data_IF_577343197461
#
_entry.id   IF_577343197461
#
_cell.length_a   1.000
_cell.length_b   1.000
_cell.length_c   1.000
_cell.angle_alpha   90.00
_cell.angle_beta   90.00
_cell.angle_gamma   90.00
#
_symmetry.space_group_name_H-M   'P 1'
#
loop_
_entity.id
_entity.type
_entity.pdbx_description
1 polymer ?
#
# COMPACT_ATOMS: atom_id res chain seq x y z
N UNK A 1 -12.25 4.53 -20.56
CA UNK A 1 -13.54 4.29 -20.12
C UNK A 1 -14.06 5.48 -18.82
N UNK A 2 -12.72 5.97 -18.28
CA UNK A 2 -13.22 6.39 -16.67
C UNK A 2 -12.06 7.79 -17.35
N UNK A 3 -11.28 8.48 -18.27
CA UNK A 3 -10.70 8.86 -17.96
C UNK A 3 -10.72 10.35 -18.01
N UNK A 4 -12.15 11.06 -18.20
CA UNK A 4 -12.80 12.02 -17.94
C UNK A 4 -12.91 12.85 -15.98
N UNK A 5 -12.45 11.44 -15.75
CA UNK A 5 -12.83 11.25 -14.40
C UNK A 5 -11.68 11.57 -13.44
N UNK A 6 -11.60 12.79 -12.59
CA UNK A 6 -10.46 13.04 -11.46
C UNK A 6 -11.13 12.83 -10.08
N UNK A 7 -9.99 11.77 -9.68
CA UNK A 7 -10.45 11.51 -8.42
C UNK A 7 -8.98 11.78 -7.28
N UNK A 8 -9.31 12.20 -6.27
CA UNK A 8 -7.90 12.15 -5.38
C UNK A 8 -8.91 10.90 -3.72
N UNK A 9 -7.76 10.80 -3.35
CA UNK A 9 -8.03 8.88 -2.32
C UNK A 9 -7.44 9.87 -1.69
N UNK A 10 -7.71 10.37 -0.26
CA UNK A 10 -6.92 10.41 0.80
C UNK A 10 -7.40 9.47 1.94
N UNK A 11 -5.93 8.68 1.76
CA UNK A 11 -6.02 7.32 2.98
C UNK A 11 -4.85 6.42 3.08
N UNK A 12 -4.84 5.83 3.55
CA UNK A 12 -4.16 4.58 4.36
C UNK A 12 -3.09 4.45 3.35
N UNK A 13 -1.45 4.34 3.19
CA UNK A 13 -0.61 3.30 2.80
C UNK A 13 0.62 3.01 3.04
N UNK A 14 0.24 1.61 2.77
CA UNK A 14 1.56 0.44 4.29
C UNK A 14 1.78 -0.67 3.03
N UNK A 15 2.52 -1.35 3.99
CA UNK A 15 3.07 -2.92 2.89
C UNK A 15 2.81 -3.70 4.14
N UNK A 16 2.40 -4.85 3.42
CA UNK A 16 1.28 -5.63 3.90
C UNK A 16 2.73 -6.69 4.26
N UNK A 17 2.84 -7.64 5.12
CA UNK A 17 3.67 -8.43 5.42
C UNK A 17 2.60 -9.70 5.50
N UNK A 18 3.19 -10.33 4.55
CA UNK A 18 2.02 -11.84 4.59
C UNK A 18 3.08 -12.95 5.16
N UNK A 19 2.89 -13.52 6.21
CA UNK A 19 3.23 -14.84 6.51
C UNK A 19 2.35 -16.45 6.32
N UNK A 20 3.40 -16.98 5.83
CA UNK A 20 2.85 -18.42 5.68
C UNK A 20 3.11 -18.89 6.56
N UNK A 21 2.01 -20.27 6.96
CA UNK A 21 1.61 -21.15 8.49
C UNK A 21 0.81 -21.96 8.19
N UNK A 22 1.68 -23.28 8.66
CA UNK A 22 1.28 -24.57 8.35
C UNK A 22 -0.41 -24.20 9.33
N UNK A 23 -1.04 -23.64 10.36
CA UNK A 23 -1.85 -23.27 11.04
C UNK A 23 -1.91 -21.89 11.70
N UNK A 24 -3.18 -21.60 12.00
CA UNK A 24 -3.29 -20.00 12.51
C UNK A 24 -3.06 -20.57 13.92
N UNK A 25 -2.28 -19.76 14.76
CA UNK A 25 -1.80 -20.08 16.68
C UNK A 25 -2.94 -19.84 17.14
N UNK A 26 -3.47 -20.72 17.85
CA UNK A 26 -4.22 -20.18 19.18
C UNK A 26 -3.59 -19.12 19.91
N UNK A 27 -4.52 -19.12 21.62
CA UNK A 27 -4.31 -18.01 21.61
C UNK A 27 -2.64 -18.48 22.98
N UNK A 28 -2.03 -17.97 23.01
CA UNK A 28 -0.85 -17.67 24.07
C UNK A 28 -0.18 -18.72 23.19
N UNK A 29 0.12 -19.94 22.03
CA UNK A 29 0.46 -20.57 21.19
C UNK A 29 1.77 -19.75 20.12
N UNK A 30 3.02 -20.32 20.19
CA UNK A 30 3.80 -20.20 18.96
C UNK A 30 3.64 -20.67 17.94
N UNK A 31 3.61 -20.08 17.07
CA UNK A 31 3.80 -21.03 15.39
C UNK A 31 4.61 -20.40 14.28
N UNK A 32 5.99 -21.40 13.86
CA UNK A 32 6.53 -21.10 13.31
C UNK A 32 6.02 -21.46 11.96
N UNK A 33 7.01 -19.77 11.40
CA UNK A 33 6.26 -19.22 9.93
C UNK A 33 7.10 -20.30 8.71
N UNK A 34 6.32 -20.46 7.78
CA UNK A 34 6.80 -21.02 6.48
C UNK A 34 7.36 -20.70 5.96
N UNK A 35 6.83 -19.34 5.67
CA UNK A 35 7.57 -18.53 4.59
C UNK A 35 6.82 -17.21 4.93
N UNK A 36 7.51 -16.09 4.80
CA UNK A 36 7.08 -14.41 4.40
C UNK A 36 7.04 -13.75 3.29
N UNK A 37 6.56 -13.02 2.76
CA UNK A 37 6.38 -12.23 1.83
C UNK A 37 5.84 -10.82 2.15
N UNK A 38 6.04 -9.85 1.38
CA UNK A 38 5.25 -8.18 1.30
C UNK A 38 4.81 -8.11 -0.27
N UNK A 39 3.50 -7.17 0.42
CA UNK A 39 2.90 -6.89 -0.83
C UNK A 39 1.94 -5.74 -0.61
N UNK A 40 2.10 -4.72 -1.17
CA UNK A 40 1.58 -3.26 -1.70
C UNK A 40 0.10 -2.89 -1.00
N UNK A 41 -0.20 -2.54 0.48
CA UNK A 41 -1.51 -2.33 1.14
C UNK A 41 -1.46 -1.43 1.36
N UNK A 42 -2.68 -0.98 2.29
CA UNK A 42 -3.42 0.25 2.84
C UNK A 42 -4.43 0.20 1.75
N UNK A 43 -5.91 0.87 2.36
CA UNK A 43 -7.12 0.77 1.86
C UNK A 43 -7.05 1.87 0.75
N UNK A 44 -6.53 3.06 1.44
CA UNK A 44 -6.23 4.11 0.20
C UNK A 44 -5.32 4.15 -1.13
N UNK A 45 -4.55 3.28 -0.81
CA UNK A 45 -3.97 2.88 -1.88
C UNK A 45 -4.41 1.72 -2.62
N UNK A 46 -5.62 0.93 -1.95
CA UNK A 46 -6.05 -0.07 -2.61
C UNK A 46 -7.40 0.64 -3.43
N UNK A 47 -7.77 1.75 -3.22
CA UNK A 47 -9.18 2.71 -3.92
C UNK A 47 -8.02 3.66 -5.03
N UNK A 48 -7.31 3.79 -4.73
CA UNK A 48 -6.26 4.66 -5.91
C UNK A 48 -6.28 3.40 -7.06
N UNK A 49 -5.63 2.52 -6.87
CA UNK A 49 -5.71 1.71 -7.75
C UNK A 49 -6.11 1.19 -8.71
N UNK A 50 -7.69 0.84 -7.91
CA UNK A 50 -8.66 0.58 -8.70
C UNK A 50 -9.25 1.70 -9.45
N UNK A 51 -9.48 2.66 -9.08
CA UNK A 51 -9.91 3.69 -9.93
C UNK A 51 -8.57 4.22 -11.21
N UNK A 52 -7.53 3.54 -10.97
CA UNK A 52 -6.56 4.03 -11.70
C UNK A 52 -6.59 2.87 -12.99
N UNK A 53 -7.21 1.33 -12.79
CA UNK A 53 -7.53 0.52 -13.84
C UNK A 53 -8.54 0.89 -14.30
N UNK A 54 -9.39 1.47 -14.00
CA UNK A 54 -10.55 1.68 -14.66
C UNK A 54 -10.52 2.65 -15.40
N UNK A 55 -9.49 3.39 -15.47
CA UNK A 55 -8.98 4.51 -16.66
C UNK A 55 -9.21 5.93 -15.93
N UNK A 56 -9.79 6.28 -14.58
CA UNK A 56 -9.87 7.79 -13.77
C UNK A 56 -8.29 8.18 -13.71
N UNK A 57 -7.79 9.39 -13.84
CA UNK A 57 -7.47 10.09 -13.24
C UNK A 57 -7.20 10.55 -11.93
N UNK A 58 -5.92 9.60 -11.12
CA UNK A 58 -5.91 9.57 -9.63
C UNK A 58 -5.12 10.13 -9.13
N UNK A 59 -5.06 11.05 -7.73
CA UNK A 59 -3.95 11.76 -7.12
C UNK A 59 -3.73 10.85 -6.01
N UNK A 60 -2.95 10.45 -5.12
CA UNK A 60 -3.38 9.82 -3.72
C UNK A 60 -2.38 10.83 -3.05
N UNK A 61 -3.41 11.17 -1.72
CA UNK A 61 -3.23 11.99 -0.47
C UNK A 61 -2.91 10.98 0.67
N UNK A 62 -1.40 11.15 1.39
CA UNK A 62 -1.01 10.09 2.31
C UNK A 62 -0.04 10.36 2.68
N UNK A 63 0.70 9.44 2.96
CA UNK A 63 2.31 9.90 3.74
C UNK A 63 2.92 8.34 3.67
N UNK A 64 4.13 8.14 3.71
CA UNK A 64 5.30 7.13 3.73
C UNK A 64 6.25 7.63 4.25
N UNK A 65 7.29 6.94 5.07
CA UNK A 65 8.37 6.65 5.73
C UNK A 65 9.08 7.30 4.02
N UNK A 66 10.57 7.78 4.26
CA UNK A 66 11.73 7.90 3.79
C UNK A 66 12.45 6.43 4.04
N UNK A 67 11.64 5.29 3.73
CA UNK A 67 12.45 3.81 4.19
C UNK A 67 11.99 3.05 2.30
N UNK A 68 13.08 1.78 2.43
CA UNK A 68 12.63 1.19 1.27
C UNK A 68 11.48 0.56 1.24
N UNK A 69 10.29 0.49 1.95
CA UNK A 69 9.19 0.12 1.80
C UNK A 69 8.25 1.23 1.28
N UNK A 70 8.54 2.73 2.04
CA UNK A 70 8.04 4.24 1.06
C UNK A 70 8.32 3.81 -0.05
N UNK A 71 9.68 4.00 -0.60
CA UNK A 71 10.16 3.88 -1.51
C UNK A 71 9.54 2.85 -2.62
N UNK A 72 9.22 1.61 -2.50
CA UNK A 72 8.43 0.52 -3.30
C UNK A 72 6.87 0.37 -3.33
N UNK A 73 6.47 1.37 -2.11
CA UNK A 73 5.16 2.06 -2.45
C UNK A 73 4.69 3.50 -3.34
N UNK A 74 5.50 4.15 -3.16
CA UNK A 74 5.50 4.96 -4.32
C UNK A 74 5.87 4.60 -5.66
N UNK A 75 6.90 4.41 -5.87
CA UNK A 75 6.74 3.70 -7.31
C UNK A 75 6.08 2.84 -7.89
N UNK A 76 5.26 1.58 -6.70
CA UNK A 76 3.74 0.66 -7.64
C UNK A 76 3.35 1.71 -8.01
N UNK A 77 2.38 2.96 -7.18
CA UNK A 77 1.90 3.97 -7.10
C UNK A 77 2.13 4.77 -8.71
N UNK A 78 2.91 4.89 -8.59
CA UNK A 78 3.61 5.36 -10.00
C UNK A 78 3.58 4.91 -11.24
N UNK A 79 3.91 3.30 -10.91
CA UNK A 79 3.82 2.59 -12.11
C UNK A 79 2.52 2.44 -13.02
N UNK A 80 1.18 2.52 -11.94
CA UNK A 80 -0.07 2.40 -12.03
C UNK A 80 -0.67 4.04 -12.69
N UNK A 81 -0.16 4.87 -12.95
CA UNK A 81 0.26 6.34 -13.55
C UNK A 81 -0.82 7.40 -12.45
N UNK A 82 -0.51 6.84 -11.15
CA UNK A 82 -1.27 7.77 -10.15
C UNK A 82 -0.48 8.63 -9.62
N UNK A 83 -0.97 10.09 -9.52
CA UNK A 83 -0.31 11.26 -9.11
C UNK A 83 0.10 11.35 -7.84
N UNK A 84 1.71 10.91 -7.52
CA UNK A 84 2.13 11.06 -5.82
C UNK A 84 2.57 12.20 -5.42
N UNK A 85 2.23 13.06 -6.53
CA UNK A 85 2.42 14.85 -5.41
C UNK A 85 2.12 15.49 -3.97
N UNK A 86 0.94 14.40 -3.49
CA UNK A 86 0.18 14.89 -2.63
C UNK A 86 0.89 13.39 -1.10
N UNK A 87 1.72 12.88 -1.63
CA UNK A 87 2.13 11.64 -0.79
C UNK A 87 3.30 12.34 0.62
N UNK A 88 2.93 12.84 1.54
CA UNK A 88 4.33 13.52 2.08
C UNK A 88 5.08 12.23 2.56
N UNK A 89 6.40 12.76 2.25
CA UNK A 89 7.53 11.89 2.98
C UNK A 89 7.96 12.31 4.63
N UNK A 90 8.58 11.45 5.39
CA UNK A 90 8.60 12.31 6.47
C UNK A 90 9.93 10.62 6.94
N UNK A 91 10.93 10.89 8.02
CA UNK A 91 11.69 10.28 8.97
C UNK A 91 11.31 8.93 9.87
N UNK A 92 9.84 8.48 9.84
CA UNK A 92 9.43 7.75 10.49
C UNK A 92 9.38 6.49 9.55
N UNK A 93 8.76 5.27 9.94
CA UNK A 93 8.67 4.42 9.75
C UNK A 93 7.45 4.23 9.03
N UNK A 94 7.28 3.84 7.49
CA UNK A 94 6.28 2.94 6.65
C UNK A 94 5.17 2.03 7.42
N UNK A 95 3.97 2.29 7.74
CA UNK A 95 3.07 1.30 8.18
C UNK A 95 3.56 -0.07 7.17
N UNK A 96 3.29 -0.85 8.65
CA UNK A 96 3.35 -2.44 8.25
C UNK A 96 2.50 -3.30 8.79
N UNK A 97 1.37 -4.08 8.20
CA UNK A 97 0.35 -5.00 8.58
C UNK A 97 0.78 -5.93 9.08
N UNK A 98 0.67 -7.32 9.25
CA UNK A 98 0.46 -8.53 8.85
C UNK A 98 -0.72 -9.17 9.20
#
# INVERSE_FOLDING_TARGET
MYKDIHAAVVGSINMDLILNMKKVPEIGENVLGTSYGYANGGKGANQASALAQLGARVKMIGKVADDTNGNKLLENLKSKGIDTSGVATDGSQTGLAA
#
